data_IF_246342369222
#
_entry.id   IF_246342369222
#
_cell.length_a   1.000
_cell.length_b   1.000
_cell.length_c   1.000
_cell.angle_alpha   90.00
_cell.angle_beta   90.00
_cell.angle_gamma   90.00
#
_symmetry.space_group_name_H-M   'P 1'
#
loop_
_entity.id
_entity.type
_entity.pdbx_description
1 polymer ?
#
# COMPACT_ATOMS: atom_id res chain seq x y z
N UNK A 1 7.09 -17.32 -28.60
CA UNK A 1 5.50 -16.76 -28.75
C UNK A 1 5.54 -15.17 -27.80
N UNK A 2 4.59 -14.21 -28.10
CA UNK A 2 5.34 -12.71 -28.06
C UNK A 2 4.09 -12.75 -26.74
N UNK A 3 4.42 -12.07 -25.41
CA UNK A 3 3.43 -11.53 -24.28
C UNK A 3 3.23 -10.26 -24.76
N UNK A 4 1.78 -9.80 -24.51
CA UNK A 4 1.47 -8.65 -25.49
C UNK A 4 1.48 -7.25 -24.52
N UNK A 5 2.74 -7.04 -24.61
CA UNK A 5 2.80 -5.37 -23.77
C UNK A 5 1.99 -4.51 -24.38
N UNK A 6 1.09 -4.15 -23.81
CA UNK A 6 0.11 -2.80 -23.65
C UNK A 6 -0.25 -2.07 -22.95
N UNK A 7 0.13 -0.52 -22.18
CA UNK A 7 0.20 -0.04 -23.29
C UNK A 7 0.47 1.32 -22.34
N UNK A 8 2.24 1.19 -22.78
CA UNK A 8 2.76 2.99 -22.58
C UNK A 8 2.60 3.51 -23.94
N UNK A 9 1.41 4.47 -23.99
CA UNK A 9 1.61 5.48 -24.88
C UNK A 9 0.54 6.81 -24.95
N UNK A 10 1.05 7.40 -24.48
CA UNK A 10 0.71 9.44 -25.17
C UNK A 10 1.28 10.26 -23.75
N UNK A 11 2.02 10.25 -23.80
CA UNK A 11 2.65 11.84 -22.91
C UNK A 11 3.72 11.60 -24.42
N UNK A 12 3.42 12.86 -25.23
CA UNK A 12 3.57 13.59 -26.60
C UNK A 12 4.86 14.42 -25.80
N UNK A 13 6.00 13.92 -26.26
CA UNK A 13 7.41 14.72 -26.22
C UNK A 13 7.47 15.75 -27.51
N UNK A 14 7.54 17.19 -27.04
CA UNK A 14 7.08 18.35 -28.04
C UNK A 14 9.20 18.40 -27.36
N UNK A 15 10.03 18.56 -28.39
CA UNK A 15 11.69 18.90 -28.39
C UNK A 15 12.04 20.15 -29.92
N UNK A 16 12.97 20.38 -29.95
CA UNK A 16 13.59 21.73 -29.19
C UNK A 16 13.45 22.62 -30.34
N UNK A 17 13.43 24.07 -29.99
CA UNK A 17 14.26 25.47 -30.72
C UNK A 17 15.12 25.86 -29.86
N UNK A 18 16.42 26.03 -30.36
CA UNK A 18 17.14 26.60 -29.54
C UNK A 18 17.54 27.81 -30.44
N UNK A 19 18.06 28.85 -29.25
CA UNK A 19 19.13 30.23 -29.95
C UNK A 19 19.39 31.21 -28.62
N UNK A 20 20.70 30.33 -28.48
CA UNK A 20 21.56 31.58 -27.98
C UNK A 20 21.77 33.59 -28.07
N UNK A 21 22.04 34.12 -26.87
CA UNK A 21 23.15 34.09 -26.16
C UNK A 21 23.07 35.18 -24.97
N UNK A 22 23.88 34.65 -23.88
CA UNK A 22 24.47 35.43 -22.80
C UNK A 22 23.98 36.41 -22.28
N UNK A 23 24.18 36.63 -20.81
CA UNK A 23 24.84 37.59 -19.64
C UNK A 23 25.16 37.16 -18.15
N UNK A 24 26.48 37.20 -18.43
CA UNK A 24 27.16 36.75 -17.20
C UNK A 24 26.73 37.87 -15.63
N UNK A 25 26.46 37.25 -15.11
CA UNK A 25 26.56 37.94 -13.39
C UNK A 25 26.88 37.23 -12.54
N UNK A 26 27.44 37.52 -11.58
CA UNK A 26 28.71 37.21 -10.51
C UNK A 26 27.57 36.29 -9.42
N UNK A 27 28.40 35.53 -8.86
CA UNK A 27 28.70 35.26 -7.77
C UNK A 27 27.75 35.40 -6.47
N UNK A 28 27.15 34.36 -5.98
CA UNK A 28 26.96 34.11 -4.75
C UNK A 28 26.68 32.96 -4.21
N UNK A 29 27.27 32.56 -3.21
CA UNK A 29 27.81 30.96 -2.56
C UNK A 29 26.20 30.89 -1.76
N UNK A 30 25.23 30.04 -2.66
CA UNK A 30 24.21 29.57 -2.19
C UNK A 30 24.81 28.53 -0.58
N UNK A 31 24.48 28.99 0.45
CA UNK A 31 24.44 28.09 1.71
C UNK A 31 23.75 27.49 1.93
N UNK A 32 23.81 26.31 0.95
CA UNK A 32 23.13 24.95 1.12
C UNK A 32 23.23 24.29 2.07
N UNK A 33 22.46 24.85 3.40
CA UNK A 33 22.28 24.09 4.81
C UNK A 33 21.95 22.95 4.73
N UNK A 34 22.53 21.96 4.17
CA UNK A 34 22.56 20.89 4.19
C UNK A 34 21.72 20.61 5.94
N UNK A 35 20.63 20.19 5.58
CA UNK A 35 19.81 19.21 6.63
C UNK A 35 20.67 18.12 6.29
N UNK A 36 21.97 17.80 7.55
CA UNK A 36 21.46 16.58 7.88
C UNK A 36 20.73 16.36 8.69
N UNK A 37 20.36 15.02 7.42
CA UNK A 37 19.27 13.93 8.06
C UNK A 37 20.15 13.11 9.17
N UNK A 38 19.86 13.92 10.51
CA UNK A 38 20.57 12.76 11.43
C UNK A 38 19.29 11.71 11.82
N UNK A 39 20.12 10.24 10.33
CA UNK A 39 19.17 8.93 10.42
C UNK A 39 19.20 8.70 11.67
N UNK A 40 17.78 8.68 11.82
CA UNK A 40 17.94 7.93 13.44
C UNK A 40 18.39 6.26 13.41
N UNK A 41 19.30 5.90 14.35
CA UNK A 41 19.00 4.09 14.07
C UNK A 41 17.54 3.82 13.81
N UNK A 42 17.76 2.18 12.75
CA UNK A 42 16.31 1.81 12.21
C UNK A 42 16.04 1.12 13.54
N UNK A 43 16.23 0.48 14.32
CA UNK A 43 15.35 0.22 15.91
C UNK A 43 14.88 1.25 16.60
N UNK A 44 15.34 2.80 16.62
CA UNK A 44 14.33 3.49 17.01
C UNK A 44 13.21 3.87 15.96
N UNK A 45 13.25 4.08 14.96
CA UNK A 45 12.07 4.26 14.01
C UNK A 45 11.14 3.25 13.78
N UNK A 46 11.66 1.96 13.92
CA UNK A 46 11.37 0.88 14.60
C UNK A 46 9.96 0.94 15.73
N UNK A 47 10.62 1.06 16.70
CA UNK A 47 10.14 1.76 18.11
C UNK A 47 9.08 3.06 18.07
N UNK A 48 9.20 4.29 16.79
CA UNK A 48 8.16 4.82 16.61
C UNK A 48 6.74 4.18 16.23
N UNK A 49 7.22 3.06 14.87
CA UNK A 49 5.47 2.73 14.54
C UNK A 49 4.99 1.55 15.51
N UNK A 50 5.44 0.33 16.38
CA UNK A 50 5.35 0.03 17.14
C UNK A 50 4.35 0.75 18.11
N UNK A 51 5.16 1.72 18.35
CA UNK A 51 4.26 2.79 19.56
C UNK A 51 3.20 2.96 19.00
N UNK A 52 3.20 3.86 17.92
CA UNK A 52 1.79 4.30 16.70
C UNK A 52 1.02 3.33 16.75
N UNK A 53 1.35 1.70 16.43
CA UNK A 53 0.60 0.80 16.43
C UNK A 53 -0.34 0.63 17.87
N UNK A 54 0.25 0.44 18.93
CA UNK A 54 0.04 0.55 20.15
C UNK A 54 -1.21 1.70 20.62
N UNK A 55 -0.63 2.79 20.28
CA UNK A 55 -1.88 3.91 20.63
C UNK A 55 -2.61 3.76 19.68
N UNK A 56 -2.85 3.39 19.06
CA UNK A 56 -3.83 3.11 17.86
C UNK A 56 -5.00 1.69 17.88
N UNK A 57 -4.08 0.93 18.57
CA UNK A 57 -4.92 -0.46 19.17
C UNK A 57 -5.65 -0.17 20.27
N UNK A 58 -5.20 0.67 21.33
CA UNK A 58 -5.73 1.18 22.36
C UNK A 58 -7.09 1.95 22.21
N UNK A 59 -6.97 2.96 21.32
CA UNK A 59 -8.24 4.09 20.81
C UNK A 59 -9.22 3.27 20.28
N UNK A 60 -9.15 2.28 19.61
CA UNK A 60 -9.89 1.40 18.95
C UNK A 60 -10.48 0.77 19.86
N UNK A 61 -10.23 0.00 20.70
CA UNK A 61 -10.25 -0.48 21.85
C UNK A 61 -11.51 0.27 22.59
N UNK A 62 -11.06 1.63 22.88
CA UNK A 62 -11.96 2.28 23.06
C UNK A 62 -13.08 2.78 22.71
N UNK A 63 -13.28 2.87 21.58
CA UNK A 63 -14.29 2.99 20.47
C UNK A 63 -15.47 1.81 20.01
N UNK A 64 -14.56 0.63 20.26
CA UNK A 64 -15.63 -0.37 20.28
C UNK A 64 -16.44 -0.68 20.91
N UNK A 65 -16.08 -0.26 23.08
CA UNK A 65 -16.54 -0.33 24.10
C UNK A 65 -17.40 0.71 23.95
N UNK A 66 -17.06 2.06 23.62
CA UNK A 66 -18.04 3.35 23.14
C UNK A 66 -19.52 2.50 22.31
N UNK A 67 -19.10 2.17 21.48
CA UNK A 67 -20.16 1.68 20.36
C UNK A 67 -21.16 0.38 21.42
N UNK A 68 -20.38 -0.58 21.65
CA UNK A 68 -21.28 -1.40 22.76
C UNK A 68 -21.80 -1.38 24.10
N UNK A 69 -21.17 -0.11 24.42
CA UNK A 69 -22.11 0.89 25.76
C UNK A 69 -23.43 1.33 25.04
N UNK A 70 -23.03 2.37 23.65
CA UNK A 70 -24.35 2.82 22.87
C UNK A 70 -25.72 2.13 22.77
N UNK A 71 -24.82 0.50 22.05
CA UNK A 71 -25.82 -0.71 21.80
C UNK A 71 -26.47 -1.05 22.79
N UNK A 72 -25.80 -0.84 24.06
CA UNK A 72 -26.69 -1.35 25.35
C UNK A 72 -26.18 -2.95 25.95
N UNK A 73 -24.93 -3.08 25.92
CA UNK A 73 -23.86 -3.93 25.83
C UNK A 73 -23.81 -4.14 27.64
N UNK A 74 -24.26 -4.90 28.21
CA UNK A 74 -24.34 -4.68 29.78
C UNK A 74 -23.14 -5.27 30.80
N UNK A 75 -21.87 -5.95 30.00
CA UNK A 75 -21.03 -6.33 30.82
C UNK A 75 -19.64 -6.23 30.41
N UNK A 76 -19.21 -4.89 29.92
CA UNK A 76 -17.57 -4.81 29.47
C UNK A 76 -16.83 -5.05 30.91
N UNK A 77 -15.70 -6.13 30.65
CA UNK A 77 -14.60 -6.13 31.87
C UNK A 77 -13.57 -4.80 31.83
N UNK A 78 -13.35 -4.53 32.99
CA UNK A 78 -11.58 -3.46 32.81
C UNK A 78 -11.17 -3.82 32.26
N UNK A 79 -10.34 -2.85 31.55
CA UNK A 79 -8.82 -3.02 30.97
C UNK A 79 -7.68 -3.17 31.97
N UNK A 80 -7.54 -4.91 33.01
CA UNK A 80 -6.99 -4.97 33.76
C UNK A 80 -5.44 -5.60 33.08
N UNK A 81 -4.82 -4.18 33.67
CA UNK A 81 -3.49 -4.40 34.02
C UNK A 81 -2.10 -4.14 33.05
N UNK A 82 -2.74 -3.26 31.87
CA UNK A 82 -1.79 -2.38 30.99
C UNK A 82 -2.54 -0.87 31.31
N UNK A 83 -1.41 -0.43 30.98
CA UNK A 83 -1.37 1.36 31.03
C UNK A 83 -1.46 1.85 29.53
N UNK A 84 -2.73 1.04 28.60
CA UNK A 84 -2.80 1.48 27.25
C UNK A 84 -3.31 3.28 27.69
N UNK A 85 -2.27 4.03 26.87
CA UNK A 85 -2.37 5.63 26.26
C UNK A 85 -2.84 5.37 24.56
N UNK A 86 -4.28 6.07 24.65
CA UNK A 86 -4.58 6.23 23.57
C UNK A 86 -4.10 7.18 23.48
N UNK A 87 -3.61 7.44 22.17
CA UNK A 87 -3.06 8.67 21.46
C UNK A 87 -3.80 9.23 20.23
N UNK A 88 -3.92 10.78 20.39
CA UNK A 88 -4.86 11.38 19.55
C UNK A 88 -4.29 10.63 17.61
N UNK A 89 -5.22 10.90 17.17
CA UNK A 89 -5.43 10.58 15.62
C UNK A 89 -3.86 11.43 15.10
N UNK A 90 -3.94 13.04 15.65
CA UNK A 90 -2.55 13.49 15.08
C UNK A 90 -1.23 13.18 15.20
N UNK A 91 -1.41 12.70 16.56
CA UNK A 91 -0.12 11.83 17.26
C UNK A 91 0.32 10.78 16.88
N UNK A 92 -0.76 9.86 16.47
CA UNK A 92 -0.25 8.48 15.77
C UNK A 92 0.03 9.09 14.16
N UNK A 93 -0.06 9.65 13.38
CA UNK A 93 0.18 10.20 12.77
C UNK A 93 1.12 10.53 12.61
N UNK A 94 1.73 11.55 13.47
CA UNK A 94 3.21 12.06 13.02
C UNK A 94 4.32 10.78 13.78
N UNK A 95 3.94 9.92 14.39
CA UNK A 95 4.63 8.85 14.92
C UNK A 95 5.29 7.90 14.01
N UNK A 96 3.95 7.90 12.72
CA UNK A 96 3.96 6.89 11.46
C UNK A 96 4.77 7.77 10.23
N UNK A 97 4.65 8.98 10.13
CA UNK A 97 5.45 10.22 9.23
C UNK A 97 6.32 10.07 9.65
N UNK A 98 7.02 10.26 10.79
CA UNK A 98 8.17 10.38 11.51
C UNK A 98 9.42 8.89 10.90
N UNK A 99 8.69 7.82 11.30
CA UNK A 99 8.66 6.65 11.01
C UNK A 99 9.59 6.01 9.78
N UNK A 100 8.73 7.00 8.90
CA UNK A 100 8.89 6.16 7.54
C UNK A 100 9.79 7.19 7.06
N UNK A 101 9.65 8.38 7.49
CA UNK A 101 10.88 9.37 7.21
C UNK A 101 12.13 8.94 7.62
N UNK A 102 12.17 8.21 8.52
CA UNK A 102 13.44 7.29 8.90
C UNK A 102 13.93 5.92 8.30
N UNK A 103 12.96 5.64 7.23
CA UNK A 103 13.00 4.80 6.18
C UNK A 103 12.38 3.71 6.89
N UNK A 104 11.37 3.77 7.95
CA UNK A 104 10.38 2.07 8.62
C UNK A 104 9.77 1.72 7.24
N UNK A 105 9.67 0.79 6.75
CA UNK A 105 8.80 0.16 5.72
C UNK A 105 7.74 -0.26 5.86
N UNK A 106 7.33 -0.70 7.57
CA UNK A 106 6.52 -0.98 8.24
C UNK A 106 5.53 -0.02 8.24
N UNK A 107 5.96 1.00 8.50
CA UNK A 107 5.51 2.62 8.76
C UNK A 107 5.15 3.26 7.38
N UNK A 108 5.95 2.96 6.09
CA UNK A 108 5.85 3.31 5.10
C UNK A 108 4.26 2.78 4.35
N UNK A 109 4.40 1.35 4.25
CA UNK A 109 3.16 0.36 4.08
C UNK A 109 1.92 0.75 4.66
N UNK A 110 1.78 0.87 5.68
CA UNK A 110 0.74 1.71 6.84
C UNK A 110 0.10 2.60 6.40
N UNK A 111 1.01 3.42 5.88
CA UNK A 111 0.61 5.05 5.41
C UNK A 111 0.24 5.04 3.87
N UNK A 112 0.72 3.94 3.23
CA UNK A 112 -0.01 3.91 1.71
C UNK A 112 -1.19 3.38 1.80
N UNK A 113 -1.52 2.20 2.77
CA UNK A 113 -2.37 1.54 2.66
C UNK A 113 -3.77 2.77 2.79
N UNK A 114 -3.49 3.41 4.27
CA UNK A 114 -4.41 3.91 4.60
C UNK A 114 -4.30 5.51 3.78
N UNK A 115 -3.62 5.65 2.79
CA UNK A 115 -3.75 6.89 2.00
C UNK A 115 -4.98 6.87 0.89
N UNK A 116 -4.33 5.45 0.13
CA UNK A 116 -5.40 4.38 -0.83
C UNK A 116 -6.75 4.25 -0.01
N UNK A 117 -7.22 3.84 0.80
CA UNK A 117 -8.07 3.76 2.04
C UNK A 117 -9.18 5.37 1.97
N UNK A 118 -8.38 6.50 2.25
CA UNK A 118 -8.88 7.47 2.67
C UNK A 118 -9.25 7.98 1.04
N UNK A 119 -8.74 8.22 -0.29
CA UNK A 119 -8.73 8.32 -1.74
C UNK A 119 -10.27 7.70 -1.92
N UNK A 120 -10.65 6.15 -2.01
CA UNK A 120 -11.19 5.73 -2.43
C UNK A 120 -13.11 5.93 -1.32
N UNK A 121 -12.63 6.31 -0.39
CA UNK A 121 -13.68 7.01 0.76
C UNK A 121 -14.08 8.33 0.16
N UNK A 122 -13.20 8.74 0.14
CA UNK A 122 -13.78 10.46 -0.98
C UNK A 122 -14.40 10.02 -2.13
N UNK A 123 -13.77 9.25 -2.62
CA UNK A 123 -14.56 9.28 -3.92
C UNK A 123 -16.20 8.74 -3.76
N UNK A 124 -16.13 8.19 -2.99
CA UNK A 124 -17.69 7.62 -2.62
C UNK A 124 -18.62 8.23 -1.84
N UNK A 125 -17.77 9.22 -0.84
CA UNK A 125 -18.44 10.36 -0.12
C UNK A 125 -18.83 11.01 -0.81
N UNK A 126 -18.00 11.75 -1.98
CA UNK A 126 -18.79 13.07 -2.91
C UNK A 126 -19.56 12.59 -4.05
N UNK A 127 -19.95 11.13 -3.66
CA UNK A 127 -20.68 10.62 -5.28
C UNK A 127 -22.13 11.27 -4.90
N UNK A 128 -22.52 11.82 -5.81
CA UNK A 128 -24.44 12.27 -5.34
C UNK A 128 -25.22 10.87 -5.86
N UNK A 129 -26.02 11.04 -4.89
CA UNK A 129 -26.61 9.37 -5.01
C UNK A 129 -27.81 9.37 -6.09
N UNK A 130 -27.14 7.78 -6.46
CA UNK A 130 -27.63 6.78 -7.83
C UNK A 130 -27.06 7.35 -8.62
N UNK A 131 -25.82 8.10 -8.68
CA UNK A 131 -24.74 8.47 -9.28
C UNK A 131 -23.78 7.30 -9.10
N UNK A 132 -22.29 6.41 -10.18
CA UNK A 132 -21.79 5.77 -9.38
C UNK A 132 -20.67 6.48 -9.13
N UNK A 133 -19.32 6.16 -8.31
CA UNK A 133 -18.67 7.04 -7.58
C UNK A 133 -17.00 6.73 -8.31
N UNK A 134 -16.57 8.01 -8.70
CA UNK A 134 -15.30 8.14 -9.45
C UNK A 134 -14.64 8.78 -8.55
N UNK A 135 -13.13 8.62 -8.61
CA UNK A 135 -11.68 9.21 -8.53
C UNK A 135 -11.66 10.77 -9.22
N UNK A 136 -11.68 11.62 -8.43
CA UNK A 136 -11.09 13.18 -9.24
C UNK A 136 -9.97 12.82 -10.22
N UNK A 137 -9.65 13.42 -11.02
CA UNK A 137 -7.79 13.22 -11.92
C UNK A 137 -7.29 13.22 -11.14
N UNK A 138 -6.93 14.32 -9.70
CA UNK A 138 -6.12 14.26 -8.77
C UNK A 138 -5.22 12.93 -8.37
N UNK A 139 -6.83 12.60 -7.72
CA UNK A 139 -6.94 11.31 -6.98
C UNK A 139 -6.33 10.25 -7.47
N UNK A 140 -6.81 9.74 -9.00
CA UNK A 140 -6.42 8.91 -9.91
C UNK A 140 -4.60 8.95 -9.90
N UNK A 141 -4.20 9.91 -10.43
CA UNK A 141 -2.74 10.51 -10.26
C UNK A 141 -2.37 10.00 -9.00
N UNK A 142 -2.56 10.35 -7.66
CA UNK A 142 -1.86 9.94 -6.54
C UNK A 142 -2.28 8.35 -6.69
N UNK A 143 -2.95 7.73 -7.03
CA UNK A 143 -3.98 6.38 -6.44
C UNK A 143 -2.64 5.60 -7.21
N UNK A 144 -2.44 6.07 -8.42
CA UNK A 144 -1.45 5.69 -9.28
C UNK A 144 0.35 5.55 -9.02
N UNK A 145 0.67 6.18 -8.19
CA UNK A 145 1.59 6.52 -7.30
C UNK A 145 1.72 5.68 -6.07
N UNK A 146 0.76 5.20 -5.64
CA UNK A 146 0.38 4.81 -4.56
C UNK A 146 0.39 3.59 -4.58
N UNK A 147 -0.48 3.16 -6.02
CA UNK A 147 -0.51 1.69 -6.50
C UNK A 147 0.96 1.23 -6.84
N UNK A 148 2.04 1.82 -7.75
CA UNK A 148 3.61 1.63 -7.62
C UNK A 148 4.34 1.35 -6.77
N UNK A 149 4.03 2.75 -5.48
CA UNK A 149 5.03 2.67 -4.57
C UNK A 149 4.68 0.98 -3.43
N UNK A 150 3.40 0.61 -3.54
CA UNK A 150 2.66 -0.66 -3.29
C UNK A 150 2.96 -1.70 -3.77
N UNK A 151 3.66 -1.88 -5.46
CA UNK A 151 3.88 -3.03 -6.39
C UNK A 151 5.77 -2.81 -5.75
N UNK A 152 6.40 -1.95 -5.46
CA UNK A 152 7.63 -2.06 -5.21
C UNK A 152 8.09 -2.75 -4.05
N UNK A 153 7.23 -2.40 -3.04
CA UNK A 153 6.98 -3.63 -1.58
C UNK A 153 6.82 -4.56 -1.89
N UNK A 154 5.32 -4.82 -2.67
CA UNK A 154 5.56 -6.50 -2.61
C UNK A 154 6.37 -6.81 -3.79
N UNK A 155 7.23 -6.46 -4.85
CA UNK A 155 8.12 -7.01 -5.17
C UNK A 155 9.32 -7.29 -4.04
N UNK A 156 9.60 -6.47 -2.94
CA UNK A 156 10.23 -6.72 -2.12
C UNK A 156 10.01 -7.82 -0.86
N UNK A 157 8.50 -8.66 -0.82
CA UNK A 157 7.97 -9.51 -0.95
C UNK A 157 7.79 -9.27 1.09
N UNK A 158 7.20 -8.19 0.86
CA UNK A 158 6.07 -7.19 2.09
C UNK A 158 4.52 -7.81 1.77
N UNK A 159 4.08 -8.91 2.09
CA UNK A 159 3.00 -9.63 2.52
C UNK A 159 1.52 -8.51 2.44
N UNK A 160 1.47 -7.76 3.45
CA UNK A 160 1.04 -6.53 4.04
C UNK A 160 0.94 -5.58 2.42
N UNK A 161 1.88 -5.03 2.20
CA UNK A 161 1.68 -4.21 0.77
C UNK A 161 1.36 -5.54 -0.39
N UNK A 162 1.32 -6.52 -0.45
CA UNK A 162 0.31 -7.49 -1.52
C UNK A 162 -0.89 -7.20 -1.21
N UNK A 163 -1.33 -7.64 -0.21
CA UNK A 163 -2.67 -7.24 0.00
C UNK A 163 -3.26 -6.18 0.02
N UNK A 164 -2.90 -4.74 0.36
CA UNK A 164 -3.48 -3.56 0.13
C UNK A 164 -3.04 -3.50 -1.66
N UNK A 165 -2.12 -3.70 -2.55
CA UNK A 165 -1.49 -3.80 -3.74
C UNK A 165 -3.14 -4.27 -4.09
N UNK A 166 -3.51 -5.64 -4.55
CA UNK A 166 -4.23 -6.21 -4.30
C UNK A 166 -5.90 -5.99 -4.13
N UNK A 167 -6.12 -5.36 -3.42
CA UNK A 167 -7.53 -4.89 -2.97
C UNK A 167 -7.79 -2.92 -3.75
N UNK A 168 -6.52 -2.44 -3.90
CA UNK A 168 -6.48 -1.22 -4.53
C UNK A 168 -6.93 -1.87 -6.10
N UNK A 169 -6.23 -2.56 -6.51
CA UNK A 169 -6.18 -2.67 -8.15
C UNK A 169 -7.26 -3.47 -8.67
N UNK A 170 -8.00 -4.06 -7.23
CA UNK A 170 -9.16 -5.28 -7.48
C UNK A 170 -10.41 -3.88 -7.61
N UNK A 171 -10.28 -2.65 -7.14
CA UNK A 171 -11.20 -1.61 -6.51
C UNK A 171 -12.22 -1.37 -8.06
N UNK A 172 -13.11 -1.21 -7.77
CA UNK A 172 -14.44 -1.12 -9.36
C UNK A 172 -14.30 0.79 -9.47
N UNK A 173 -13.87 1.73 -8.32
CA UNK A 173 -13.69 2.97 -8.17
C UNK A 173 -12.34 3.62 -9.20
N UNK A 174 -11.23 2.49 -9.48
CA UNK A 174 -10.87 2.91 -10.42
C UNK A 174 -10.73 2.19 -12.04
N UNK A 175 -10.05 3.81 -12.63
CA UNK A 175 -10.73 3.51 -14.31
C UNK A 175 -10.23 2.32 -14.94
N UNK A 176 -9.64 1.48 -14.51
CA UNK A 176 -9.62 0.37 -14.95
C UNK A 176 -9.01 -0.54 -14.08
N UNK A 177 -10.14 -1.09 -13.43
CA UNK A 177 -9.72 -2.40 -12.46
C UNK A 177 -9.47 -3.76 -13.11
N UNK A 178 -8.35 -4.72 -12.31
CA UNK A 178 -7.50 -5.05 -12.54
C UNK A 178 -8.07 -6.42 -11.59
N UNK A 179 -8.76 -7.43 -11.19
CA UNK A 179 -9.02 -8.34 -10.59
C UNK A 179 -8.34 -9.79 -11.23
N UNK A 180 -8.03 -9.65 -12.01
CA UNK A 180 -6.61 -10.86 -12.32
C UNK A 180 -5.61 -10.72 -11.86
N UNK A 181 -4.83 -9.09 -11.99
CA UNK A 181 -3.70 -8.98 -10.99
C UNK A 181 -3.89 -9.15 -9.71
N UNK A 182 -4.70 -8.95 -8.65
CA UNK A 182 -5.36 -8.66 -7.30
C UNK A 182 -5.28 -10.34 -7.24
N UNK A 183 -6.31 -11.04 -7.57
CA UNK A 183 -6.00 -12.75 -7.28
C UNK A 183 -4.80 -13.37 -7.74
N UNK A 184 -3.77 -12.47 -8.89
CA UNK A 184 -2.38 -13.30 -9.06
C UNK A 184 -1.40 -13.08 -7.98
N UNK A 185 -1.55 -11.67 -7.37
CA UNK A 185 -1.44 -10.81 -6.15
C UNK A 185 -1.21 -11.83 -4.48
N UNK A 186 -2.73 -11.98 -4.86
CA UNK A 186 -2.91 -12.71 -3.78
C UNK A 186 -2.49 -14.28 -3.06
N UNK A 187 -2.55 -15.21 -4.57
CA UNK A 187 -2.25 -16.02 -4.92
C UNK A 187 -1.12 -16.42 -4.72
N UNK A 188 -0.02 -15.44 -5.10
CA UNK A 188 1.38 -15.59 -4.88
C UNK A 188 1.92 -15.42 -3.69
N UNK A 189 1.02 -14.63 -2.57
CA UNK A 189 1.13 -14.23 -1.44
C UNK A 189 1.01 -15.71 -0.48
N UNK A 190 0.04 -16.45 -0.84
CA UNK A 190 -0.39 -17.74 0.21
C UNK A 190 0.58 -18.75 -0.26
N UNK A 191 1.39 -18.99 -1.23
CA UNK A 191 2.13 -19.68 -1.28
C UNK A 191 3.45 -20.03 -0.24
N UNK A 192 3.57 -21.09 0.12
CA UNK A 192 4.76 -21.31 1.21
C UNK A 192 6.43 -20.67 0.72
N UNK A 193 6.82 -20.51 1.08
CA UNK A 193 8.02 -19.58 0.96
C UNK A 193 9.07 -20.97 0.71
N UNK A 194 10.54 -20.93 0.14
CA UNK A 194 11.99 -21.32 0.18
C UNK A 194 11.54 -22.62 -0.94
N UNK A 195 10.33 -22.91 -1.71
CA UNK A 195 10.08 -24.33 -2.52
C UNK A 195 9.53 -23.23 -3.95
N UNK A 196 10.16 -23.56 -5.11
CA UNK A 196 9.38 -23.49 -6.40
C UNK A 196 8.30 -23.97 -6.69
N UNK A 197 7.29 -23.19 -6.95
CA UNK A 197 6.46 -23.94 -7.51
C UNK A 197 5.94 -24.17 -8.61
N UNK A 198 5.47 -25.95 -8.64
CA UNK A 198 5.03 -26.57 -9.89
C UNK A 198 4.14 -25.69 -10.61
N UNK A 199 3.96 -25.31 -11.89
CA UNK A 199 2.45 -25.00 -12.41
C UNK A 199 1.38 -25.38 -12.57
N UNK A 200 1.97 -26.87 -12.81
CA UNK A 200 0.94 -27.59 -12.93
C UNK A 200 0.04 -28.49 -11.70
N UNK A 201 0.59 -28.15 -10.79
CA UNK A 201 0.18 -28.17 -9.31
C UNK A 201 -0.57 -27.29 -9.13
N UNK A 202 -2.07 -27.81 -8.29
CA UNK A 202 -2.88 -26.93 -7.33
C UNK A 202 -2.15 -25.67 -6.50
N UNK A 203 -3.02 -24.72 -6.72
CA UNK A 203 -1.97 -23.69 -5.60
C UNK A 203 -3.12 -23.98 -4.69
N UNK A 204 -1.90 -23.08 -3.39
CA UNK A 204 -3.15 -23.22 -2.40
C UNK A 204 -4.10 -22.10 -2.06
N UNK A 205 -5.28 -21.79 -1.57
CA UNK A 205 -6.60 -21.34 -1.59
C UNK A 205 -6.96 -20.94 -2.86
N UNK A 206 -6.57 -21.65 -4.22
CA UNK A 206 -6.89 -21.63 -5.40
C UNK A 206 -8.49 -21.22 -5.62
N UNK A 207 -9.04 -22.49 -5.13
CA UNK A 207 -10.62 -21.72 -4.76
C UNK A 207 -11.40 -21.00 -4.51
N UNK A 208 -10.54 -20.56 -3.35
CA UNK A 208 -11.11 -19.27 -2.54
C UNK A 208 -11.06 -17.73 -3.18
N UNK A 209 -9.86 -18.06 -3.54
CA UNK A 209 -9.14 -16.63 -4.47
C UNK A 209 -10.09 -16.66 -5.58
N UNK A 210 -10.02 -17.39 -6.51
CA UNK A 210 -10.52 -17.48 -7.65
C UNK A 210 -11.90 -17.43 -8.16
N UNK A 211 -12.75 -18.01 -7.28
CA UNK A 211 -14.77 -18.27 -7.42
C UNK A 211 -15.08 -16.82 -8.36
N UNK A 212 -15.19 -16.21 -8.13
CA UNK A 212 -15.38 -15.10 -8.44
C UNK A 212 -14.81 -14.85 -10.16
N UNK A 213 -14.02 -14.76 -10.89
CA UNK A 213 -13.31 -15.40 -11.78
C UNK A 213 -13.74 -16.12 -12.74
N UNK A 214 -13.86 -15.91 -14.08
CA UNK A 214 -14.26 -16.27 -15.15
C UNK A 214 -13.08 -17.87 -15.03
N UNK A 215 -12.95 -18.96 -16.20
CA UNK A 215 -12.62 -20.04 -16.38
C UNK A 215 -11.36 -19.61 -16.52
N UNK A 216 -11.59 -18.46 -17.78
CA UNK A 216 -9.61 -17.75 -18.38
C UNK A 216 -9.33 -16.82 -17.85
N UNK A 217 -9.84 -16.39 -16.97
CA UNK A 217 -9.25 -15.16 -15.47
C UNK A 217 -8.45 -16.11 -14.70
N UNK A 218 -9.31 -17.13 -13.84
CA UNK A 218 -8.36 -18.03 -13.36
C UNK A 218 -7.15 -18.79 -13.96
N UNK A 219 -7.32 -19.36 -14.77
CA UNK A 219 -6.11 -19.50 -15.74
C UNK A 219 -4.92 -18.78 -15.95
N UNK A 220 -4.98 -17.21 -16.03
CA UNK A 220 -4.56 -15.77 -16.58
C UNK A 220 -3.85 -15.47 -14.80
N UNK A 221 -4.66 -15.69 -14.18
CA UNK A 221 -4.23 -15.41 -12.56
C UNK A 221 -3.33 -16.46 -12.42
N UNK A 222 -3.59 -17.85 -12.40
CA UNK A 222 -2.40 -18.72 -12.26
C UNK A 222 -1.26 -18.56 -12.29
N UNK A 223 -1.19 -18.20 -14.13
CA UNK A 223 0.11 -18.42 -14.63
C UNK A 223 0.62 -17.18 -14.13
N UNK A 224 0.44 -16.04 -13.77
CA UNK A 224 0.70 -14.48 -13.51
C UNK A 224 1.14 -14.94 -11.81
N UNK A 225 0.54 -16.00 -10.74
CA UNK A 225 0.73 -15.87 -9.44
C UNK A 225 1.90 -16.98 -9.43
N UNK A 226 2.59 -17.41 -10.39
CA UNK A 226 3.53 -18.53 -10.37
C UNK A 226 4.78 -17.59 -10.64
N UNK A 227 4.45 -16.92 -11.65
CA UNK A 227 5.47 -16.13 -11.75
C UNK A 227 5.96 -15.19 -10.77
N UNK A 228 4.95 -13.99 -10.31
CA UNK A 228 4.78 -13.40 -9.36
C UNK A 228 5.50 -13.65 -7.88
N UNK A 229 5.16 -15.07 -7.52
CA UNK A 229 5.72 -16.08 -6.46
C UNK A 229 7.34 -15.44 -6.97
N UNK A 230 7.19 -16.56 -7.83
CA UNK A 230 9.70 -16.60 -8.00
C UNK A 230 9.74 -14.64 -8.25
N UNK A 231 9.00 -13.77 -8.06
CA UNK A 231 10.23 -12.69 -7.82
C UNK A 231 9.72 -12.02 -6.20
N UNK A 232 8.76 -11.84 -5.88
CA UNK A 232 8.18 -11.67 -4.60
C UNK A 232 8.46 -12.65 -3.45
N UNK A 233 7.80 -13.86 -3.51
CA UNK A 233 7.85 -14.65 -2.51
C UNK A 233 8.67 -15.93 -2.27
N UNK A 234 9.24 -16.07 -2.80
CA UNK A 234 10.00 -17.41 -3.08
C UNK A 234 11.12 -17.41 -1.86
N UNK A 235 11.80 -16.24 -1.56
CA UNK A 235 12.79 -15.89 -0.44
C UNK A 235 11.83 -16.12 0.75
N UNK A 236 11.99 -16.63 1.91
CA UNK A 236 12.17 -15.94 2.93
C UNK A 236 11.85 -14.35 2.86
N UNK A 237 10.99 -13.62 3.54
CA UNK A 237 10.71 -12.15 3.24
C UNK A 237 11.78 -11.98 4.23
N UNK A 238 12.62 -10.62 4.26
CA UNK A 238 13.98 -10.51 4.92
C UNK A 238 13.06 -9.76 6.36
N UNK A 239 13.12 -10.62 7.23
CA UNK A 239 12.56 -9.80 8.74
C UNK A 239 14.10 -9.05 9.09
N UNK A 240 13.18 -8.08 9.65
CA UNK A 240 14.24 -7.11 9.98
C UNK A 240 14.78 -7.22 10.67
N UNK A 241 16.15 -7.57 11.40
CA UNK A 241 17.20 -8.37 12.41
C UNK A 241 17.67 -7.04 13.15
#
# INVERSE_FOLDING_TARGET
MAVAMWAAGMWSLRTPAALHPQSSVAARPAVHAGVASTQLPARVAQGLFDSAMQQLACRQQGEERAAQIAHGGAQVPPLEGRRCVAGTQLQIEALLRTAAAHGDTDAQRYLLAQRAAELLQRAVAGAPAGMPAHLSASDEQEMAAIVAELEALALAGHRDAIDALAQVVESPLLHAPDPVYAAAWRLASRQPPDHALDPSAPLQAEDELLESLTQQQQQQARELAVELFGYCCRGRAATAD
#
